data_IF_137038387538
#
_entry.id   IF_137038387538
#
_cell.length_a   1.000
_cell.length_b   1.000
_cell.length_c   1.000
_cell.angle_alpha   90.00
_cell.angle_beta   90.00
_cell.angle_gamma   90.00
#
_symmetry.space_group_name_H-M   'P 1'
#
loop_
_entity.id
_entity.type
_entity.pdbx_description
1 polymer ?
#
# COMPACT_ATOMS: atom_id res chain seq x y z
N UNK A 1 -8.23 3.48 28.48
CA UNK A 1 -6.60 3.11 28.81
C UNK A 1 -6.45 3.86 27.58
N UNK A 2 -4.69 4.46 27.52
CA UNK A 2 -4.40 5.02 26.18
C UNK A 2 -3.82 3.71 25.59
N UNK A 3 -4.03 3.37 23.82
CA UNK A 3 -3.12 3.19 23.08
C UNK A 3 -1.74 2.93 23.46
N UNK A 4 -0.68 2.47 23.28
CA UNK A 4 0.47 2.72 23.53
C UNK A 4 0.78 3.23 22.19
N UNK A 5 1.87 4.04 21.83
CA UNK A 5 2.27 4.65 20.88
C UNK A 5 2.83 3.90 19.60
N UNK A 6 3.14 2.43 19.83
CA UNK A 6 3.58 1.73 18.87
C UNK A 6 1.75 0.32 18.89
N UNK A 7 1.37 0.97 19.17
CA UNK A 7 -0.34 -0.05 19.27
C UNK A 7 -0.32 -0.22 17.81
N UNK A 8 -0.29 -1.32 16.83
CA UNK A 8 -0.98 -1.59 15.75
C UNK A 8 -1.77 -2.67 15.42
N UNK A 9 -2.99 -2.30 14.63
CA UNK A 9 -3.87 -3.25 14.07
C UNK A 9 -3.87 -4.41 13.60
N UNK A 10 -3.89 -5.90 14.55
CA UNK A 10 -3.70 -6.56 14.66
C UNK A 10 -3.94 -7.64 13.15
N UNK A 11 -5.00 -6.99 12.62
CA UNK A 11 -5.02 -7.58 10.87
C UNK A 11 -4.53 -6.65 9.73
N UNK A 12 -4.11 -5.69 9.89
CA UNK A 12 -3.61 -4.84 9.08
C UNK A 12 -2.03 -4.42 9.19
N UNK A 13 -1.82 -4.41 11.20
CA UNK A 13 -0.77 -3.79 11.27
C UNK A 13 0.02 -2.28 11.19
N UNK A 14 -1.44 -1.40 10.45
CA UNK A 14 -1.42 0.01 10.83
C UNK A 14 -1.04 0.37 12.29
N UNK A 15 -0.48 1.76 12.52
CA UNK A 15 -0.47 2.10 13.57
C UNK A 15 -1.52 2.49 13.96
N UNK A 16 -2.22 2.46 15.45
CA UNK A 16 -3.05 3.41 15.99
C UNK A 16 -3.28 4.28 16.58
N UNK A 17 -1.70 4.88 16.95
CA UNK A 17 -1.07 6.22 17.54
C UNK A 17 -0.59 6.93 16.44
N UNK A 18 -1.50 7.17 15.71
CA UNK A 18 -0.82 7.83 14.00
C UNK A 18 -2.30 8.97 13.69
N UNK A 19 -2.05 10.06 13.05
CA UNK A 19 -2.55 11.02 13.20
C UNK A 19 -3.91 10.79 12.18
N UNK A 20 -4.12 10.02 11.43
CA UNK A 20 -5.33 9.23 10.72
C UNK A 20 -6.20 8.80 11.58
N UNK A 21 -5.40 8.61 12.77
CA UNK A 21 -6.21 7.62 13.95
C UNK A 21 -6.79 8.60 14.84
N UNK A 22 -6.23 9.70 14.95
CA UNK A 22 -6.88 10.85 15.87
C UNK A 22 -8.47 11.96 15.38
N UNK A 23 -8.98 12.02 16.49
CA UNK A 23 -10.34 13.03 16.40
C UNK A 23 -9.86 14.48 15.53
N UNK A 24 -8.82 14.94 15.85
CA UNK A 24 -8.51 16.21 15.58
C UNK A 24 -7.93 16.02 13.81
N UNK A 25 -7.79 14.78 13.48
CA UNK A 25 -7.50 14.96 11.66
C UNK A 25 -8.38 15.26 10.96
N UNK A 26 -8.03 16.18 10.25
CA UNK A 26 -9.00 16.87 9.11
C UNK A 26 -7.86 16.98 7.67
N UNK A 27 -8.24 16.17 6.62
CA UNK A 27 -7.26 15.78 5.48
C UNK A 27 -8.05 17.68 4.97
N UNK A 28 -8.60 18.38 4.78
CA UNK A 28 -9.26 19.51 4.27
C UNK A 28 -8.47 20.46 4.88
N UNK A 29 -7.70 20.72 5.97
CA UNK A 29 -6.78 21.17 6.68
C UNK A 29 -5.12 21.50 6.05
N UNK A 30 -4.71 22.73 5.84
CA UNK A 30 -3.16 22.89 5.26
C UNK A 30 -2.31 21.64 6.01
N UNK A 31 -2.14 22.18 7.85
CA UNK A 31 -1.49 21.02 8.36
C UNK A 31 -2.25 19.52 8.80
N UNK A 32 -3.62 19.19 8.47
CA UNK A 32 -4.55 18.26 8.49
C UNK A 32 -4.49 18.06 9.59
N UNK A 33 -4.34 18.81 11.08
CA UNK A 33 -5.06 19.01 12.48
C UNK A 33 -5.73 20.27 12.97
N UNK A 34 -6.77 19.79 13.46
CA UNK A 34 -8.15 20.99 14.13
C UNK A 34 -7.05 21.49 15.25
N UNK A 35 -6.52 20.82 16.12
CA UNK A 35 -6.10 21.35 16.76
C UNK A 35 -4.72 22.53 16.55
N UNK A 36 -4.65 23.79 16.69
CA UNK A 36 -3.52 24.56 16.27
C UNK A 36 -2.02 24.61 17.08
N UNK A 37 -2.36 24.18 18.47
CA UNK A 37 -0.77 24.09 19.18
C UNK A 37 -0.33 22.78 18.94
N UNK A 38 -0.82 21.74 18.25
CA UNK A 38 -0.33 20.90 18.35
C UNK A 38 0.79 20.79 17.06
N UNK A 39 1.77 19.89 17.50
CA UNK A 39 3.05 20.04 16.66
C UNK A 39 2.82 19.29 15.38
N UNK A 40 3.06 19.53 14.16
CA UNK A 40 2.96 19.46 12.93
C UNK A 40 3.73 18.16 12.63
N UNK A 41 3.14 16.83 12.89
CA UNK A 41 3.60 15.87 12.36
C UNK A 41 3.48 15.24 10.66
N UNK A 42 5.12 15.36 9.97
CA UNK A 42 4.99 15.24 8.26
C UNK A 42 4.49 13.69 7.93
N UNK A 43 4.20 12.09 9.03
CA UNK A 43 3.97 11.38 8.41
C UNK A 43 2.30 10.80 8.99
N UNK A 44 1.78 11.14 8.51
CA UNK A 44 0.20 11.43 9.55
C UNK A 44 -0.16 9.86 9.64
N UNK A 45 0.26 8.74 9.11
CA UNK A 45 -0.18 7.27 8.95
C UNK A 45 0.79 5.99 9.80
N UNK A 46 1.90 7.17 10.23
CA UNK A 46 3.04 6.02 11.24
C UNK A 46 2.65 6.55 12.67
N UNK A 47 3.31 5.90 13.58
CA UNK A 47 3.54 5.87 15.25
C UNK A 47 4.31 7.71 15.18
N UNK A 48 3.23 8.25 15.90
CA UNK A 48 3.80 9.38 16.43
C UNK A 48 3.89 9.75 17.98
N UNK A 49 5.07 11.12 18.41
CA UNK A 49 4.47 11.58 19.66
C UNK A 49 3.86 12.54 19.97
N UNK A 50 2.27 12.76 19.60
CA UNK A 50 1.90 13.73 19.21
C UNK A 50 0.92 14.32 20.23
N UNK A 51 1.38 14.80 21.54
CA UNK A 51 0.44 14.89 22.95
C UNK A 51 -1.12 15.24 23.02
N UNK A 52 -1.42 15.79 21.76
CA UNK A 52 -2.76 16.35 21.72
C UNK A 52 -3.38 14.88 21.20
N UNK A 53 -3.04 13.50 20.89
CA UNK A 53 -3.64 12.65 20.48
C UNK A 53 -5.15 12.25 21.43
N UNK A 54 -5.81 12.26 20.48
CA UNK A 54 -7.15 11.47 20.84
C UNK A 54 -7.79 10.46 20.01
N UNK A 55 -7.90 9.28 19.61
CA UNK A 55 -8.32 8.27 19.41
C UNK A 55 -9.50 8.35 19.05
N UNK A 56 -10.25 8.33 17.48
CA UNK A 56 -11.27 8.14 16.85
C UNK A 56 -11.43 6.99 16.70
N UNK A 57 -12.88 6.30 17.45
CA UNK A 57 -13.30 4.97 16.90
C UNK A 57 -13.83 4.98 15.94
N UNK A 58 -14.13 5.75 14.97
CA UNK A 58 -14.70 5.63 13.78
C UNK A 58 -13.56 5.88 12.57
N UNK A 59 -12.17 6.14 13.03
CA UNK A 59 -11.11 6.35 12.09
C UNK A 59 -11.19 5.28 10.73
N UNK A 60 -11.39 4.23 10.77
CA UNK A 60 -11.17 3.12 9.86
C UNK A 60 -12.18 3.03 9.24
N UNK A 61 -12.42 3.18 7.70
CA UNK A 61 -13.19 3.21 7.04
C UNK A 61 -12.86 2.66 6.08
N UNK A 62 -13.67 1.14 5.44
CA UNK A 62 -12.99 0.33 4.69
C UNK A 62 -12.91 1.14 3.28
N UNK A 63 -12.26 0.29 2.46
CA UNK A 63 -12.00 1.02 0.97
C UNK A 63 -13.60 0.57 0.48
N UNK A 64 -14.01 1.42 -0.26
CA UNK A 64 -14.99 1.24 -1.64
C UNK A 64 -14.64 0.43 -2.48
N UNK A 65 -15.36 -0.76 -3.06
CA UNK A 65 -14.81 -1.49 -3.68
C UNK A 65 -15.23 -1.41 -4.91
N UNK A 66 -17.02 -0.76 -5.04
CA UNK A 66 -17.30 -0.06 -6.19
C UNK A 66 -16.53 0.45 -7.24
N UNK A 67 -15.84 1.15 -7.23
CA UNK A 67 -14.41 1.65 -7.78
C UNK A 67 -13.46 1.28 -8.44
N UNK A 68 -13.01 0.15 -7.73
CA UNK A 68 -12.24 -0.65 -8.36
C UNK A 68 -12.77 -2.07 -9.22
N UNK A 69 -13.77 -2.40 -8.81
CA UNK A 69 -14.27 -3.67 -9.73
C UNK A 69 -14.67 -2.53 -11.20
N UNK A 70 -15.36 -1.40 -11.18
CA UNK A 70 -15.49 -0.61 -12.39
C UNK A 70 -14.87 -0.21 -13.34
N UNK A 71 -13.34 0.08 -12.69
CA UNK A 71 -11.90 0.27 -12.94
C UNK A 71 -11.58 -1.11 -13.56
N UNK A 72 -11.30 -2.23 -12.80
CA UNK A 72 -10.96 -3.72 -13.82
C UNK A 72 -11.55 -4.20 -14.45
N UNK A 73 -13.30 -4.15 -14.80
CA UNK A 73 -13.96 -4.23 -15.40
C UNK A 73 -13.67 -3.40 -17.01
N UNK A 74 -13.61 -2.41 -16.94
CA UNK A 74 -13.25 -1.08 -17.63
C UNK A 74 -11.96 -1.72 -18.41
N UNK A 75 -10.95 -1.57 -17.60
CA UNK A 75 -9.39 -2.04 -18.31
C UNK A 75 -9.75 -4.02 -18.85
N UNK A 76 -10.66 -4.63 -18.13
CA UNK A 76 -11.09 -5.98 -18.77
C UNK A 76 -11.40 -6.00 -20.46
N UNK A 77 -12.09 -4.91 -20.35
CA UNK A 77 -13.20 -4.50 -21.57
C UNK A 77 -12.10 -3.74 -22.82
N UNK A 78 -10.84 -3.21 -22.41
CA UNK A 78 -10.00 -2.37 -23.15
C UNK A 78 -9.06 -3.54 -23.91
N UNK A 79 -8.42 -4.27 -22.67
CA UNK A 79 -7.21 -5.20 -22.78
C UNK A 79 -7.52 -6.69 -22.88
N UNK A 80 -8.50 -7.45 -22.51
CA UNK A 80 -8.67 -8.47 -22.57
C UNK A 80 -9.78 -8.88 -23.87
N UNK A 81 -9.66 -8.71 -25.06
CA UNK A 81 -9.10 -8.80 -26.38
C UNK A 81 -8.06 -8.88 -26.88
N UNK A 82 -7.36 -10.00 -27.22
CA UNK A 82 -6.24 -10.34 -27.98
C UNK A 82 -5.15 -10.93 -27.19
N UNK A 83 -5.06 -11.51 -25.79
CA UNK A 83 -4.18 -12.74 -25.88
C UNK A 83 -5.05 -13.73 -24.60
N UNK A 84 -5.85 -14.80 -25.44
CA UNK A 84 -6.05 -15.59 -25.11
C UNK A 84 -5.11 -16.85 -25.78
N UNK A 85 -3.98 -16.71 -24.98
CA UNK A 85 -2.69 -17.45 -25.40
C UNK A 85 -2.44 -18.35 -23.72
N UNK A 86 -2.83 -19.46 -23.00
CA UNK A 86 -2.55 -19.95 -22.48
C UNK A 86 -0.93 -20.21 -22.54
N UNK A 87 -0.13 -20.31 -21.48
CA UNK A 87 1.38 -20.63 -21.76
C UNK A 87 0.99 -22.48 -21.22
N UNK A 88 0.48 -22.84 -22.49
CA UNK A 88 0.96 -24.73 -22.70
C UNK A 88 1.89 -24.55 -23.52
N UNK A 89 3.37 -24.36 -22.51
CA UNK A 89 4.50 -24.86 -23.41
C UNK A 89 5.40 -23.88 -22.39
N UNK A 90 6.03 -24.35 -21.19
CA UNK A 90 7.14 -24.14 -20.74
C UNK A 90 8.63 -24.77 -21.08
N UNK A 91 8.34 -25.59 -21.87
CA UNK A 91 9.89 -26.09 -22.14
C UNK A 91 10.84 -25.22 -23.28
N UNK A 92 10.25 -24.49 -24.02
CA UNK A 92 10.91 -23.68 -25.17
C UNK A 92 11.56 -22.13 -24.64
N UNK A 93 10.69 -21.82 -23.55
CA UNK A 93 11.43 -20.46 -23.46
C UNK A 93 12.01 -20.33 -21.86
N UNK A 94 12.54 -21.40 -21.39
CA UNK A 94 13.15 -21.63 -20.29
C UNK A 94 14.73 -21.63 -21.35
N UNK A 95 14.86 -22.74 -22.31
CA UNK A 95 16.13 -23.11 -22.77
C UNK A 95 16.73 -21.98 -23.67
N UNK A 96 15.74 -20.82 -24.70
CA UNK A 96 16.31 -19.92 -25.26
C UNK A 96 16.59 -18.85 -23.95
N UNK A 97 16.23 -18.97 -23.06
CA UNK A 97 16.90 -17.91 -21.80
C UNK A 97 18.04 -18.05 -21.31
N UNK A 98 18.58 -19.53 -20.88
CA UNK A 98 19.25 -20.06 -20.87
C UNK A 98 20.68 -19.99 -21.88
N UNK A 99 20.35 -19.89 -23.30
CA UNK A 99 21.37 -20.21 -24.50
C UNK A 99 21.70 -18.67 -24.29
N UNK A 100 21.15 -17.52 -23.96
CA UNK A 100 20.88 -16.28 -24.23
C UNK A 100 22.09 -15.43 -23.14
N UNK A 101 22.08 -16.30 -21.47
CA UNK A 101 22.77 -16.05 -20.47
C UNK A 101 24.17 -17.04 -20.17
N UNK A 102 24.38 -17.68 -21.19
CA UNK A 102 25.56 -19.19 -20.97
C UNK A 102 26.58 -17.51 -20.40
N UNK A 103 27.62 -17.52 -19.31
CA UNK A 103 28.39 -17.11 -19.18
C UNK A 103 29.56 -17.90 -19.98
N UNK A 104 30.43 -16.89 -20.78
CA UNK A 104 31.49 -17.75 -21.56
C UNK A 104 32.71 -18.35 -20.79
N UNK A 105 32.53 -19.48 -21.50
CA UNK A 105 33.50 -20.70 -20.81
C UNK A 105 34.76 -20.27 -21.08
N UNK A 106 35.73 -19.27 -20.47
CA UNK A 106 36.89 -19.06 -20.77
C UNK A 106 37.50 -20.12 -21.16
N UNK A 107 38.37 -20.00 -22.54
CA UNK A 107 39.24 -21.31 -22.66
C UNK A 107 40.27 -21.36 -21.87
N UNK A 108 40.63 -21.84 -21.27
CA UNK A 108 41.71 -22.25 -20.01
C UNK A 108 43.16 -22.22 -21.30
N UNK A 109 44.22 -21.63 -20.03
CA UNK A 109 46.04 -21.79 -20.00
C UNK A 109 46.28 -22.60 -18.77
#
# INVERSE_FOLDING_TARGET
>A
MPLSRLAECPKCRAYLHACRMCRFYDPRLTGQCQEERAEEVRDKEHANFCDWFKPRPDAYRPPGTAKSEAAKSGLDSLFGGTVSGSPEKKDNTRNKLDELFVPDKKPGR
#
